data_IF_934088543281
#
_entry.id   IF_934088543281
#
_cell.length_a   1.000
_cell.length_b   1.000
_cell.length_c   1.000
_cell.angle_alpha   90.00
_cell.angle_beta   90.00
_cell.angle_gamma   90.00
#
_symmetry.space_group_name_H-M   'P 1'
#
loop_
_entity.id
_entity.type
_entity.pdbx_description
1 polymer ?
#
# COMPACT_ATOMS: atom_id res chain seq x y z
N UNK A 1 53.63 17.56 45.34
CA UNK A 1 52.76 15.71 45.46
C UNK A 1 51.43 15.64 44.28
N UNK A 2 51.77 15.79 43.41
CA UNK A 2 50.34 16.02 42.51
C UNK A 2 50.22 14.14 42.02
N UNK A 3 48.74 14.38 42.97
CA UNK A 3 48.36 12.92 43.47
C UNK A 3 47.78 11.64 42.22
N UNK A 4 48.90 10.94 41.91
CA UNK A 4 48.44 9.87 40.26
C UNK A 4 47.16 9.42 40.55
N UNK A 5 46.53 9.38 42.08
CA UNK A 5 45.00 9.05 41.85
C UNK A 5 43.92 9.92 41.60
N UNK A 6 44.29 11.13 41.88
CA UNK A 6 43.36 12.36 40.79
C UNK A 6 43.18 12.28 39.06
N UNK A 7 44.22 11.95 38.96
CA UNK A 7 44.68 11.23 36.93
C UNK A 7 43.59 9.70 36.96
N UNK A 8 43.59 9.15 37.61
CA UNK A 8 43.09 8.00 37.44
C UNK A 8 41.74 7.84 37.71
N UNK A 9 41.59 8.72 38.32
CA UNK A 9 39.62 9.08 39.04
C UNK A 9 39.10 9.75 37.52
N UNK A 10 39.98 10.88 36.91
CA UNK A 10 39.44 11.46 35.86
C UNK A 10 39.40 10.62 34.29
N UNK A 11 40.60 9.62 34.39
CA UNK A 11 40.47 9.30 33.34
C UNK A 11 39.06 7.63 33.40
N UNK A 12 38.76 7.33 34.27
CA UNK A 12 37.66 6.44 34.42
C UNK A 12 36.39 6.77 34.43
N UNK A 13 36.35 8.21 35.06
CA UNK A 13 35.02 9.19 34.40
C UNK A 13 34.57 9.65 32.99
N UNK A 14 36.15 9.93 32.02
CA UNK A 14 35.82 9.97 31.22
C UNK A 14 35.23 8.54 29.93
N UNK A 15 36.21 7.39 30.45
CA UNK A 15 35.47 6.29 29.68
C UNK A 15 34.25 5.73 30.14
N UNK A 16 33.78 6.20 31.10
CA UNK A 16 32.45 6.08 31.65
C UNK A 16 31.04 6.92 30.86
N UNK A 17 31.70 8.09 31.13
CA UNK A 17 31.27 9.06 29.48
C UNK A 17 31.00 8.44 28.31
N UNK A 18 31.77 8.00 27.82
CA UNK A 18 32.43 7.58 26.24
C UNK A 18 31.76 6.56 26.27
N UNK A 19 31.38 5.64 27.34
CA UNK A 19 30.59 4.59 26.93
C UNK A 19 29.15 5.05 27.40
N UNK A 20 28.85 5.46 27.79
CA UNK A 20 27.48 5.99 28.17
C UNK A 20 26.92 6.79 26.63
N UNK A 21 27.50 7.66 26.16
CA UNK A 21 27.71 8.71 25.18
C UNK A 21 27.49 7.31 23.55
N UNK A 22 28.31 6.14 23.93
CA UNK A 22 28.24 5.82 22.55
C UNK A 22 27.03 4.52 23.02
N UNK A 23 26.25 4.17 24.16
CA UNK A 23 25.38 3.70 24.46
C UNK A 23 23.89 4.36 24.01
N UNK A 24 23.77 5.91 24.11
CA UNK A 24 23.23 6.48 23.63
C UNK A 24 22.89 6.98 22.37
N UNK A 25 24.54 6.53 21.69
CA UNK A 25 24.21 6.98 20.02
C UNK A 25 24.25 4.98 19.28
N UNK A 26 24.07 4.08 19.91
CA UNK A 26 23.45 2.81 19.95
C UNK A 26 22.85 3.08 18.44
N UNK A 27 23.35 2.10 17.50
CA UNK A 27 22.32 2.13 16.12
C UNK A 27 20.75 2.48 16.35
N UNK A 28 20.05 3.36 16.27
CA UNK A 28 18.41 3.08 16.09
C UNK A 28 18.28 2.10 15.32
N UNK A 29 18.73 0.79 15.42
CA UNK A 29 17.87 -0.35 15.16
C UNK A 29 16.21 -0.15 14.73
N UNK A 30 15.86 0.77 13.83
CA UNK A 30 14.77 0.66 12.98
C UNK A 30 14.87 -0.84 12.65
N UNK A 31 14.37 -1.76 13.56
CA UNK A 31 13.71 -3.04 12.91
C UNK A 31 12.85 -2.78 12.03
N UNK A 32 13.54 -2.85 10.76
CA UNK A 32 13.21 -2.77 9.30
C UNK A 32 12.33 -4.12 9.14
N UNK A 33 11.04 -3.76 10.00
CA UNK A 33 10.09 -5.29 9.52
C UNK A 33 10.13 -6.14 8.16
N UNK A 34 10.60 -7.30 8.26
CA UNK A 34 10.82 -8.09 7.03
C UNK A 34 9.02 -7.73 6.47
N UNK A 35 9.00 -6.36 5.32
CA UNK A 35 8.12 -6.28 4.44
C UNK A 35 7.91 -7.48 3.67
N UNK A 36 7.37 -8.56 3.60
CA UNK A 36 7.35 -9.37 2.75
C UNK A 36 6.06 -8.89 1.33
N UNK A 37 6.75 -8.23 0.36
CA UNK A 37 6.35 -8.43 -0.84
C UNK A 37 6.19 -9.20 -2.02
N UNK A 38 5.28 -8.70 -2.63
CA UNK A 38 5.27 -9.98 -3.47
C UNK A 38 4.21 -9.37 -5.28
N UNK A 39 4.77 -10.08 -5.99
CA UNK A 39 4.17 -9.80 -7.14
C UNK A 39 2.68 -10.34 -7.40
N UNK A 40 1.91 -9.42 -7.78
CA UNK A 40 0.54 -9.88 -7.89
C UNK A 40 -0.76 -9.48 -8.82
N UNK A 41 -1.12 -10.21 -9.34
CA UNK A 41 -2.01 -10.09 -10.37
C UNK A 41 -3.31 -9.86 -9.74
N UNK A 42 -3.99 -8.55 -10.56
CA UNK A 42 -5.41 -7.87 -9.82
C UNK A 42 -6.18 -7.60 -11.57
N UNK A 43 -7.29 -8.46 -10.96
CA UNK A 43 -8.94 -8.23 -12.17
C UNK A 43 -10.25 -7.98 -10.88
N UNK A 44 -11.17 -7.12 -11.78
CA UNK A 44 -12.13 -6.86 -10.98
C UNK A 44 -13.19 -7.66 -12.53
N UNK A 45 -13.98 -8.10 -11.59
CA UNK A 45 -15.41 -9.23 -12.07
C UNK A 45 -16.58 -8.38 -12.31
N UNK A 46 -16.97 -8.49 -12.58
CA UNK A 46 -18.65 -8.00 -12.69
C UNK A 46 -19.34 -8.95 -11.50
N UNK A 47 -20.34 -8.18 -11.33
CA UNK A 47 -20.93 -8.16 -9.93
C UNK A 47 -22.08 -9.37 -10.13
N UNK A 48 -22.43 -10.82 -9.85
CA UNK A 48 -22.93 -11.80 -10.87
C UNK A 48 -22.67 -12.54 -11.86
N UNK A 49 -21.55 -12.00 -12.56
CA UNK A 49 -20.92 -12.67 -13.73
C UNK A 49 -19.44 -13.03 -13.90
N UNK A 50 -19.48 -14.03 -14.66
CA UNK A 50 -17.70 -14.42 -14.64
C UNK A 50 -17.28 -13.58 -15.62
N UNK A 51 -17.62 -12.65 -15.95
CA UNK A 51 -17.00 -11.84 -17.23
C UNK A 51 -16.37 -10.42 -16.47
N UNK A 52 -15.06 -10.22 -16.83
CA UNK A 52 -14.57 -8.73 -16.46
C UNK A 52 -15.51 -7.11 -16.39
N UNK A 53 -15.22 -6.80 -15.25
CA UNK A 53 -15.81 -5.78 -14.83
C UNK A 53 -14.73 -4.26 -15.71
N UNK A 54 -15.39 -2.85 -16.20
CA UNK A 54 -15.02 -1.61 -16.79
C UNK A 54 -14.27 -1.14 -15.55
N UNK A 55 -13.98 -1.21 -14.71
CA UNK A 55 -13.15 -1.09 -13.06
C UNK A 55 -11.37 -1.66 -13.94
N UNK A 56 -11.34 -3.16 -14.04
CA UNK A 56 -10.47 -3.42 -14.53
C UNK A 56 -9.21 -2.81 -15.51
N UNK A 57 -10.40 -1.98 -16.83
CA UNK A 57 -10.03 -1.24 -17.52
C UNK A 57 -8.67 0.46 -16.93
N UNK A 58 -9.29 0.17 -15.47
CA UNK A 58 -8.36 1.49 -14.44
C UNK A 58 -7.39 0.67 -14.47
N UNK A 59 -7.17 -0.29 -14.49
CA UNK A 59 -5.13 -0.52 -13.92
C UNK A 59 -4.68 -0.99 -15.70
N UNK A 60 -3.47 -0.78 -15.39
CA UNK A 60 -1.75 -0.83 -16.21
C UNK A 60 -1.80 -2.13 -16.84
N UNK A 61 -1.85 -2.89 -17.97
CA UNK A 61 -1.82 -4.44 -17.80
C UNK A 61 -0.03 -4.55 -17.92
N UNK A 62 0.82 -3.31 -18.38
CA UNK A 62 2.20 -3.38 -18.85
C UNK A 62 3.06 -3.22 -17.74
N UNK A 63 2.00 -3.26 -16.10
CA UNK A 63 2.96 -2.75 -15.24
C UNK A 63 2.40 -4.09 -14.18
N UNK A 64 3.52 -4.22 -13.19
CA UNK A 64 3.02 -5.37 -12.09
C UNK A 64 2.36 -4.46 -11.17
N UNK A 65 1.43 -4.95 -10.16
CA UNK A 65 0.89 -4.88 -9.19
C UNK A 65 1.88 -5.21 -7.81
N UNK A 66 1.74 -5.06 -6.79
CA UNK A 66 2.13 -5.36 -6.12
C UNK A 66 1.78 -5.16 -4.71
N UNK A 67 1.81 -6.71 -3.51
CA UNK A 67 1.09 -6.92 -2.30
C UNK A 67 2.14 -6.95 -1.00
N UNK A 68 2.35 -6.05 -0.41
CA UNK A 68 3.03 -5.93 0.86
C UNK A 68 2.56 -6.62 1.99
N UNK A 69 2.73 -7.32 2.66
CA UNK A 69 2.12 -7.68 4.21
C UNK A 69 2.98 -7.07 5.08
N UNK A 70 2.27 -6.43 5.95
CA UNK A 70 2.26 -5.43 6.91
C UNK A 70 2.76 -6.19 8.50
N UNK A 71 3.59 -5.76 9.41
CA UNK A 71 4.00 -5.94 10.69
C UNK A 71 2.36 -6.49 11.08
N UNK A 72 1.77 -5.64 11.07
CA UNK A 72 0.28 -5.70 12.18
C UNK A 72 -0.56 -6.86 11.14
N UNK A 73 -0.55 -7.64 10.60
CA UNK A 73 -1.40 -8.90 9.46
C UNK A 73 -2.29 -8.31 8.88
N UNK A 74 -1.95 -6.93 8.65
CA UNK A 74 -2.81 -6.30 7.20
C UNK A 74 -1.97 -6.45 6.04
N UNK A 75 -2.68 -5.76 5.12
CA UNK A 75 -1.58 -5.90 3.50
C UNK A 75 -2.07 -4.32 3.09
N UNK A 76 -0.90 -3.95 2.23
CA UNK A 76 -0.89 -2.85 1.66
C UNK A 76 -1.35 -3.06 0.07
N UNK A 77 -1.69 -2.78 -1.04
CA UNK A 77 -2.29 -3.40 -2.16
C UNK A 77 -1.76 -2.08 -2.98
N UNK A 78 -0.65 -1.86 -4.08
CA UNK A 78 -0.18 -0.93 -4.59
C UNK A 78 -0.69 -1.28 -5.96
N UNK A 79 -1.15 -0.41 -7.00
CA UNK A 79 -2.13 -0.65 -8.22
C UNK A 79 -1.24 0.38 -9.38
N UNK A 80 -0.90 -0.24 -11.01
CA UNK A 80 -0.66 0.59 -11.40
C UNK A 80 -1.95 1.25 -12.15
N UNK A 81 -2.53 2.60 -11.93
CA UNK A 81 -3.55 2.64 -12.52
C UNK A 81 -3.56 3.65 -13.56
N UNK A 82 -4.29 3.65 -14.38
CA UNK A 82 -4.48 4.37 -15.84
C UNK A 82 -5.94 5.43 -15.60
N UNK A 83 -6.03 6.51 -16.30
CA UNK A 83 -7.23 6.87 -16.80
C UNK A 83 -7.88 6.17 -17.45
N UNK A 84 -9.43 5.83 -17.02
CA UNK A 84 -10.53 5.44 -18.03
C UNK A 84 -11.41 6.32 -17.93
N UNK A 85 -12.25 5.86 -19.18
CA UNK A 85 -13.69 6.21 -19.43
C UNK A 85 -15.01 5.80 -18.76
N UNK A 86 -15.62 6.07 -17.71
CA UNK A 86 -16.92 5.77 -17.73
C UNK A 86 -17.99 6.83 -17.86
N UNK A 87 -19.48 6.04 -18.35
CA UNK A 87 -20.23 7.07 -18.73
C UNK A 87 -19.70 8.26 -19.38
N UNK A 88 -18.96 8.18 -20.71
CA UNK A 88 -18.24 9.36 -21.13
C UNK A 88 -17.30 9.89 -20.73
N UNK A 89 -17.06 9.88 -19.34
CA UNK A 89 -16.26 11.29 -19.09
C UNK A 89 -15.21 10.17 -18.20
N UNK A 90 -13.51 10.66 -18.25
CA UNK A 90 -12.27 10.52 -17.70
C UNK A 90 -12.70 10.45 -16.28
N UNK A 91 -12.24 9.31 -15.57
CA UNK A 91 -12.16 8.73 -14.39
C UNK A 91 -10.98 7.91 -14.26
N UNK A 92 -10.63 7.72 -12.31
CA UNK A 92 -9.65 6.94 -12.14
C UNK A 92 -9.71 6.50 -11.20
N UNK A 93 -9.49 5.04 -10.68
CA UNK A 93 -9.43 4.62 -8.86
C UNK A 93 -8.81 5.38 -7.71
N UNK A 94 -9.93 5.54 -6.84
CA UNK A 94 -9.20 6.07 -5.88
C UNK A 94 -9.33 5.16 -4.51
N UNK A 95 -10.14 4.15 -4.32
CA UNK A 95 -10.19 3.31 -3.20
C UNK A 95 -11.38 2.50 -3.84
N UNK A 96 -11.63 1.64 -2.62
CA UNK A 96 -13.04 0.87 -2.45
C UNK A 96 -12.92 0.48 -1.00
N UNK A 97 -14.17 -0.11 -1.06
CA UNK A 97 -15.02 -0.10 0.27
C UNK A 97 -15.01 -1.97 0.17
N UNK A 98 -14.57 -2.68 1.16
CA UNK A 98 -14.97 -4.34 0.89
C UNK A 98 -16.16 -4.33 2.56
N UNK A 99 -17.35 -4.87 1.89
CA UNK A 99 -18.46 -4.94 3.15
C UNK A 99 -18.49 -3.60 3.40
N UNK A 100 -18.35 -3.27 4.67
CA UNK A 100 -19.04 -1.79 5.28
C UNK A 100 -17.91 -0.79 5.58
N UNK A 101 -16.82 -1.19 5.20
CA UNK A 101 -15.60 -1.08 5.79
C UNK A 101 -14.67 -0.07 4.23
N UNK A 102 -14.59 1.50 4.16
CA UNK A 102 -14.22 2.19 3.26
C UNK A 102 -12.62 2.09 3.22
N UNK A 103 -11.66 2.22 2.10
CA UNK A 103 -10.14 1.75 2.30
C UNK A 103 -9.92 2.83 1.05
N UNK A 104 -9.23 4.01 1.55
CA UNK A 104 -8.87 5.03 1.42
C UNK A 104 -7.73 4.44 0.76
N UNK A 105 -7.66 4.93 -0.85
CA UNK A 105 -6.11 4.77 -1.65
C UNK A 105 -5.42 6.15 -1.93
N UNK A 106 -4.60 6.27 -2.07
CA UNK A 106 -3.50 7.32 -2.08
C UNK A 106 -2.80 7.33 -3.61
N UNK A 107 -3.47 8.42 -4.39
CA UNK A 107 -2.43 8.60 -5.78
C UNK A 107 -1.95 8.85 -5.49
N UNK A 108 -0.76 8.54 -5.91
CA UNK A 108 1.12 9.32 -6.27
C UNK A 108 1.26 9.07 -8.17
N UNK A 109 2.15 9.62 -8.37
CA UNK A 109 2.46 9.44 -10.06
C UNK A 109 1.56 10.58 -10.58
N UNK A 110 1.76 10.23 -12.54
CA UNK A 110 0.97 11.19 -12.92
C UNK A 110 0.48 10.42 -14.58
N UNK A 111 -0.66 10.84 -14.29
CA UNK A 111 -1.62 10.33 -15.23
C UNK A 111 -1.17 9.85 -16.61
N UNK A 112 -0.67 11.17 -16.80
CA UNK A 112 -0.19 12.03 -18.29
C UNK A 112 1.16 11.19 -18.69
N UNK A 113 2.22 10.91 -17.52
CA UNK A 113 3.42 10.19 -18.13
C UNK A 113 3.35 8.56 -18.11
N UNK A 114 1.95 8.10 -17.45
CA UNK A 114 1.56 6.60 -17.40
C UNK A 114 2.15 6.33 -16.05
N UNK A 115 2.61 6.50 -15.34
CA UNK A 115 3.28 6.32 -14.10
C UNK A 115 2.80 6.28 -12.68
N UNK A 116 1.15 6.81 -12.78
CA UNK A 116 0.19 7.01 -11.43
C UNK A 116 0.35 5.37 -10.80
N UNK A 117 0.46 5.17 -9.41
CA UNK A 117 -0.37 4.65 -8.70
C UNK A 117 -0.93 4.55 -7.17
N UNK A 118 -1.99 3.94 -7.41
CA UNK A 118 -2.94 3.80 -6.13
C UNK A 118 -2.10 2.78 -5.00
N UNK A 119 -2.25 3.51 -4.10
CA UNK A 119 -1.40 2.78 -2.77
C UNK A 119 -2.69 2.51 -1.53
N UNK A 120 -3.41 1.20 -1.40
CA UNK A 120 -4.45 1.07 -0.55
C UNK A 120 -3.99 -0.13 0.42
N UNK A 121 -4.15 0.98 1.95
CA UNK A 121 -3.51 0.21 3.20
C UNK A 121 -4.40 -0.44 3.92
N UNK A 122 -4.19 -0.96 5.19
CA UNK A 122 -4.88 -2.16 5.85
C UNK A 122 -5.52 -3.37 5.74
N UNK A 123 -5.62 -3.29 4.35
CA UNK A 123 -6.48 -4.68 3.54
C UNK A 123 -5.96 -5.86 4.40
N UNK A 124 -7.70 -6.52 4.84
CA UNK A 124 -7.83 -7.29 5.07
C UNK A 124 -7.11 -9.03 4.54
N UNK A 125 -6.70 -9.95 5.23
CA UNK A 125 -5.86 -10.90 4.14
C UNK A 125 -7.14 -11.66 3.79
N UNK A 126 -8.42 -11.81 3.74
CA UNK A 126 -9.35 -12.22 2.50
C UNK A 126 -9.18 -11.59 1.28
N UNK A 127 -8.27 -10.35 1.22
CA UNK A 127 -7.84 -9.50 -0.69
C UNK A 127 -7.37 -10.56 -1.16
N UNK A 128 -6.39 -11.63 -0.74
CA UNK A 128 -5.57 -12.54 -1.32
C UNK A 128 -6.76 -13.82 -1.48
N UNK A 129 -6.95 -13.36 -3.17
CA UNK A 129 -7.83 -14.59 -3.91
C UNK A 129 -6.75 -15.79 -5.10
N UNK A 130 -7.92 -16.43 -5.40
CA UNK A 130 -7.23 -17.39 -6.23
C UNK A 130 -7.29 -17.35 -7.98
N UNK A 131 -7.95 -15.52 -8.18
CA UNK A 131 -7.63 -15.34 -9.51
C UNK A 131 -9.20 -15.76 -10.16
N UNK A 132 -10.15 -16.28 -9.35
CA UNK A 132 -11.16 -16.80 -10.58
C UNK A 132 -12.80 -15.75 -9.79
N UNK A 133 -13.55 -15.62 -10.76
CA UNK A 133 -14.78 -14.81 -10.73
C UNK A 133 -15.89 -15.53 -9.17
N UNK A 134 -15.73 -17.03 -9.01
CA UNK A 134 -16.24 -17.38 -8.58
C UNK A 134 -15.52 -17.66 -6.80
N UNK A 135 -14.38 -16.76 -6.88
CA UNK A 135 -13.65 -16.78 -5.24
C UNK A 135 -13.34 -15.16 -5.34
N UNK A 136 -13.85 -14.76 -5.97
CA UNK A 136 -13.51 -13.10 -5.69
C UNK A 136 -14.02 -12.47 -4.21
N UNK A 137 -14.13 -11.24 -4.02
CA UNK A 137 -14.28 -10.85 -3.40
C UNK A 137 -15.43 -9.72 -3.51
N UNK A 138 -16.55 -9.26 -3.16
CA UNK A 138 -17.40 -7.96 -3.09
C UNK A 138 -17.28 -7.00 -2.83
N UNK A 139 -16.56 -5.97 -3.94
CA UNK A 139 -16.12 -4.73 -3.41
C UNK A 139 -17.20 -4.19 -4.12
N UNK A 140 -17.43 -2.50 -3.72
CA UNK A 140 -17.87 -1.45 -4.46
C UNK A 140 -16.22 -0.41 -4.89
N UNK A 141 -15.92 -0.45 -5.66
CA UNK A 141 -14.80 0.42 -6.65
C UNK A 141 -14.94 2.04 -6.03
N UNK A 142 -14.58 2.73 -5.94
CA UNK A 142 -14.84 4.28 -5.98
C UNK A 142 -13.87 5.03 -6.79
N UNK A 143 -14.56 5.78 -7.65
CA UNK A 143 -13.59 6.32 -8.59
C UNK A 143 -14.22 8.12 -8.73
N UNK A 144 -12.83 8.82 -8.94
CA UNK A 144 -12.61 10.10 -9.10
C UNK A 144 -13.41 10.65 -10.74
N UNK A 145 -14.21 11.30 -10.83
CA UNK A 145 -14.37 11.78 -12.02
C UNK A 145 -13.83 13.48 -12.28
N UNK A 146 -13.51 13.62 -13.44
CA UNK A 146 -12.40 15.10 -13.48
C UNK A 146 -13.06 16.28 -13.82
N UNK A 147 -14.56 15.94 -13.81
CA UNK A 147 -15.43 16.93 -13.44
C UNK A 147 -15.96 17.76 -12.18
N UNK A 148 -15.55 18.68 -12.21
CA UNK A 148 -16.11 19.30 -10.83
C UNK A 148 -17.59 19.40 -9.67
N UNK A 149 -18.53 18.33 -10.87
CA UNK A 149 -19.85 18.56 -10.62
C UNK A 149 -20.30 17.47 -9.78
N UNK A 150 -19.33 16.41 -10.32
CA UNK A 150 -20.19 14.83 -10.52
C UNK A 150 -19.30 14.09 -9.12
N UNK A 151 -18.92 14.64 -8.62
CA UNK A 151 -18.22 13.97 -7.26
C UNK A 151 -17.67 11.93 -7.64
N UNK A 152 -17.72 12.16 -6.66
CA UNK A 152 -17.24 10.26 -6.39
C UNK A 152 -18.19 9.30 -6.52
N UNK A 153 -17.62 8.19 -7.74
CA UNK A 153 -18.76 7.78 -8.63
C UNK A 153 -18.27 6.18 -8.19
N UNK A 154 -19.53 5.85 -7.75
CA UNK A 154 -19.10 3.93 -6.96
C UNK A 154 -20.22 3.08 -7.75
N UNK A 155 -18.88 2.24 -8.00
CA UNK A 155 -19.58 0.70 -8.90
C UNK A 155 -18.91 -0.34 -8.03
N UNK A 156 -20.15 -1.23 -7.76
CA UNK A 156 -19.85 -2.72 -7.48
C UNK A 156 -19.37 -3.73 -8.44
N UNK A 157 -18.40 -4.61 -8.13
CA UNK A 157 -17.28 -4.88 -9.04
C UNK A 157 -17.09 -6.49 -7.70
N UNK A 158 -16.67 -7.35 -8.25
CA UNK A 158 -15.97 -8.53 -7.24
C UNK A 158 -14.00 -8.21 -7.87
N UNK A 159 -13.51 -8.13 -6.40
CA UNK A 159 -11.91 -8.09 -6.62
C UNK A 159 -11.37 -9.24 -6.28
N UNK A 160 -10.23 -9.83 -7.83
CA UNK A 160 -9.29 -10.99 -7.32
C UNK A 160 -8.06 -10.17 -7.03
N UNK A 161 -7.28 -10.76 -6.04
CA UNK A 161 -5.93 -10.70 -5.72
C UNK A 161 -5.15 -11.71 -5.76
N UNK A 162 -4.12 -12.10 -6.65
CA UNK A 162 -3.19 -13.42 -6.80
C UNK A 162 -2.11 -13.35 -7.11
N UNK A 163 -0.96 -14.26 -6.12
CA UNK A 163 0.46 -13.90 -6.82
C UNK A 163 0.82 -14.56 -8.17
N UNK A 164 1.69 -14.01 -8.66
CA UNK A 164 2.20 -14.33 -10.28
C UNK A 164 2.87 -15.24 -10.22
#
# INVERSE_FOLDING_TARGET
MSCSHCTRRRLLAFCAALLLLLALAGPSTRAAAFQKSFDVNVTFWNDGEDTVAPASDGIDPNRTATLTRQANGTYTLTLPIRSMQMLGMDCHLVGLTIGEIWYEGAVSGSFDSGSALLTIRNLPFSILTNGRADQAIDVVCSFEMDLSFLGELDADARLSVWAV
#
